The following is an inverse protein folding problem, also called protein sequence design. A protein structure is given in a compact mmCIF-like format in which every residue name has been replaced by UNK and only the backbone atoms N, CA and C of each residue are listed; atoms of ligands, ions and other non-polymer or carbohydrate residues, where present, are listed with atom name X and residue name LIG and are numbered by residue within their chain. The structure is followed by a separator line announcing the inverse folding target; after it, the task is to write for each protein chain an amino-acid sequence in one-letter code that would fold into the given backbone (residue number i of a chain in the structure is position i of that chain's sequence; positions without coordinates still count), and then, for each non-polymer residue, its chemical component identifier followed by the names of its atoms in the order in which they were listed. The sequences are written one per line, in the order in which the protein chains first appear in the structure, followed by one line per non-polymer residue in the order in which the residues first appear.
data_IF_726839418718
#
_entry.id   IF_726839418718
#
_cell.length_a   1.000
_cell.length_b   1.000
_cell.length_c   1.000
_cell.angle_alpha   90.00
_cell.angle_beta   90.00
_cell.angle_gamma   90.00
#
_symmetry.space_group_name_H-M   'P 1'
#
loop_
_entity.id
_entity.type
_entity.pdbx_description
1 polymer ?
#
# COMPACT_ATOMS: atom_id res chain seq x y z
N UNK A 1 -13.08 -4.35 21.02
CA UNK A 1 -13.29 -3.87 19.72
C UNK A 1 -14.51 -4.58 19.33
N UNK A 2 -15.94 -3.89 18.92
CA UNK A 2 -17.04 -4.67 17.45
C UNK A 2 -16.82 -3.95 16.67
N UNK A 3 -16.56 -4.49 15.20
CA UNK A 3 -16.79 -4.06 13.99
C UNK A 3 -18.51 -4.13 13.79
N UNK A 4 -18.99 -3.64 13.17
CA UNK A 4 -20.40 -3.53 12.41
C UNK A 4 -21.03 -3.13 10.84
N UNK A 5 -21.08 -4.05 10.37
CA UNK A 5 -21.24 -3.89 9.14
C UNK A 5 -22.15 -2.43 8.91
N UNK A 6 -21.63 -1.03 8.00
CA UNK A 6 -22.50 0.12 7.93
C UNK A 6 -23.15 0.41 6.75
N UNK A 7 -22.26 -0.50 5.58
CA UNK A 7 -23.22 -0.53 4.51
C UNK A 7 -22.35 -1.23 3.77
N UNK A 8 -23.33 -1.86 2.50
CA UNK A 8 -22.97 -2.51 1.45
C UNK A 8 -22.87 -2.04 0.44
N UNK A 9 -22.40 -2.24 -0.59
CA UNK A 9 -21.82 -1.33 -2.06
C UNK A 9 -21.82 -2.66 -3.55
N UNK A 10 -22.63 -2.29 -3.93
CA UNK A 10 -22.55 -3.32 -5.37
C UNK A 10 -21.63 -2.44 -6.04
N UNK A 11 -20.33 -3.15 -6.59
CA UNK A 11 -18.99 -2.52 -7.52
C UNK A 11 -19.35 -3.59 -8.50
N UNK A 12 -19.69 -4.42 -8.98
CA UNK A 12 -19.74 -5.12 -9.86
C UNK A 12 -19.82 -4.42 -11.07
N UNK A 13 -19.93 -3.32 -11.25
CA UNK A 13 -19.79 -2.49 -13.18
C UNK A 13 -18.43 -2.31 -13.23
N UNK A 14 -17.73 -2.54 -12.37
CA UNK A 14 -16.18 -2.17 -12.13
C UNK A 14 -15.57 -3.48 -12.95
N UNK A 15 -15.95 -4.66 -13.05
CA UNK A 15 -15.19 -5.13 -13.46
C UNK A 15 -14.85 -6.44 -12.51
N UNK A 16 -14.37 -7.58 -12.88
CA UNK A 16 -13.54 -8.88 -12.43
C UNK A 16 -12.34 -8.23 -11.77
N UNK A 17 -11.56 -8.76 -10.83
CA UNK A 17 -10.05 -9.09 -10.73
C UNK A 17 -9.87 -7.36 -10.33
N UNK A 18 -10.71 -6.39 -10.05
CA UNK A 18 -9.87 -4.94 -9.87
C UNK A 18 -9.22 -5.22 -8.23
N UNK A 19 -8.59 -3.93 -8.32
CA UNK A 19 -8.12 -3.28 -6.43
C UNK A 19 -8.92 -2.10 -6.57
N UNK A 20 -8.89 -1.35 -5.32
CA UNK A 20 -9.13 -0.39 -5.08
C UNK A 20 -8.66 0.89 -4.12
N UNK A 21 -8.75 1.59 -4.73
CA UNK A 21 -8.61 3.27 -4.31
C UNK A 21 -9.19 4.06 -3.24
N UNK A 22 -9.52 4.54 -2.40
CA UNK A 22 -10.03 5.39 -1.87
C UNK A 22 -9.58 6.96 -1.96
N UNK A 23 -10.09 7.68 -2.51
CA UNK A 23 -9.61 9.49 -2.07
C UNK A 23 -11.45 10.25 -2.18
N UNK A 24 -11.07 11.42 -1.56
CA UNK A 24 -12.35 12.06 -1.49
C UNK A 24 -11.77 13.39 -2.94
N UNK A 25 -12.21 12.65 -4.24
CA UNK A 25 -11.93 13.01 -5.76
C UNK A 25 -12.99 13.99 -5.82
N UNK A 26 -13.92 14.13 -5.74
CA UNK A 26 -14.76 15.24 -6.05
C UNK A 26 -14.95 16.52 -4.97
N UNK A 27 -14.29 16.55 -3.80
CA UNK A 27 -13.69 17.42 -2.95
C UNK A 27 -14.85 17.61 -1.64
N UNK A 28 -16.35 16.48 -1.64
CA UNK A 28 -16.80 16.96 -0.72
C UNK A 28 -16.75 16.85 0.74
N UNK A 29 -16.11 16.18 1.37
CA UNK A 29 -15.84 15.93 2.91
C UNK A 29 -15.83 14.13 2.66
N UNK A 30 -16.30 13.37 1.62
CA UNK A 30 -15.84 12.00 2.10
C UNK A 30 -15.20 10.80 0.69
N UNK A 31 -14.76 9.81 1.46
CA UNK A 31 -14.15 9.60 0.37
C UNK A 31 -14.89 8.34 -0.77
N UNK A 32 -14.31 8.21 -1.81
CA UNK A 32 -14.67 7.56 -2.92
C UNK A 32 -14.37 6.01 -3.29
N UNK A 33 -14.86 5.69 -3.95
CA UNK A 33 -14.41 4.22 -4.06
C UNK A 33 -13.92 4.23 -5.66
N UNK A 34 -12.24 3.56 -6.00
CA UNK A 34 -12.18 3.51 -7.15
C UNK A 34 -11.46 2.48 -7.23
N UNK A 35 -12.31 1.77 -8.89
CA UNK A 35 -12.19 0.32 -8.70
C UNK A 35 -11.40 0.19 -9.88
N UNK A 36 -10.01 -0.14 -9.91
CA UNK A 36 -9.07 -0.52 -11.38
C UNK A 36 -9.20 -1.73 -11.58
N UNK A 37 -9.39 -1.77 -13.03
CA UNK A 37 -9.01 -3.20 -13.37
C UNK A 37 -7.86 -3.09 -14.49
N UNK A 38 -6.42 -3.91 -14.12
CA UNK A 38 -5.50 -4.14 -15.06
C UNK A 38 -5.79 -4.87 -16.12
N UNK A 39 -4.92 -4.96 -17.24
CA UNK A 39 -5.14 -5.45 -18.58
C UNK A 39 -4.34 -6.90 -18.30
N UNK A 40 -4.74 -7.88 -17.14
CA UNK A 40 -3.88 -8.91 -16.99
C UNK A 40 -4.60 -10.14 -17.33
N UNK A 41 -3.24 -10.90 -17.54
CA UNK A 41 -3.57 -12.40 -17.46
C UNK A 41 -2.22 -13.12 -16.99
N UNK A 42 -1.01 -12.70 -17.69
CA UNK A 42 0.19 -13.26 -17.60
C UNK A 42 0.69 -12.09 -16.44
N UNK A 43 2.46 -13.14 -15.85
CA UNK A 43 3.32 -12.98 -15.40
C UNK A 43 3.62 -11.68 -15.82
N UNK A 44 3.56 -10.44 -14.84
CA UNK A 44 3.68 -9.29 -15.16
C UNK A 44 4.89 -8.69 -15.36
N UNK A 45 5.63 -9.92 -15.31
CA UNK A 45 7.53 -9.61 -15.09
C UNK A 45 7.80 -9.24 -16.53
N UNK A 46 7.18 -9.54 -17.70
CA UNK A 46 7.64 -10.03 -18.48
C UNK A 46 6.30 -9.00 -20.17
N UNK A 47 5.92 -8.50 -19.49
CA UNK A 47 4.32 -7.54 -20.67
C UNK A 47 4.35 -6.26 -19.87
N UNK A 48 4.95 -5.60 -20.83
CA UNK A 48 3.69 -3.89 -20.57
C UNK A 48 2.09 -4.36 -20.13
N UNK A 49 2.24 -3.77 -18.79
CA UNK A 49 0.84 -3.44 -18.00
C UNK A 49 0.12 -1.93 -18.46
N UNK A 50 -1.45 -2.02 -18.35
CA UNK A 50 -1.66 -1.17 -18.45
C UNK A 50 -3.15 -1.03 -17.62
N UNK A 51 -3.85 0.21 -17.22
CA UNK A 51 -4.99 0.24 -16.31
C UNK A 51 -5.98 -0.04 -17.78
N UNK A 52 -6.56 -1.23 -17.95
CA UNK A 52 -7.76 -1.33 -18.54
C UNK A 52 -8.99 -0.53 -17.81
N UNK A 53 -9.63 -0.49 -17.64
CA UNK A 53 -10.67 0.41 -16.54
C UNK A 53 -10.82 0.58 -15.78
N UNK A 54 -10.80 2.15 -15.21
CA UNK A 54 -11.20 2.35 -13.47
C UNK A 54 -12.51 3.19 -13.50
N UNK A 55 -13.46 2.74 -12.54
CA UNK A 55 -14.71 3.15 -12.22
C UNK A 55 -14.59 3.75 -10.76
N UNK A 56 -15.22 4.59 -10.74
CA UNK A 56 -15.89 5.65 -9.60
C UNK A 56 -16.88 5.24 -8.80
N UNK A 57 -17.11 4.80 -7.29
CA UNK A 57 -18.41 4.87 -7.14
C UNK A 57 -18.67 5.90 -5.57
N UNK A 58 -19.85 6.73 -5.02
CA UNK A 58 -19.66 6.79 -4.28
C UNK A 58 -19.83 6.00 -2.97
N UNK A 59 -20.10 6.67 -1.98
CA UNK A 59 -20.49 5.76 -0.33
C UNK A 59 -21.52 4.92 -0.12
N UNK A 60 -22.78 5.65 -1.79
CA UNK A 60 -24.23 4.79 -1.54
C UNK A 60 -23.86 3.84 -2.77
N UNK A 61 -22.76 3.57 -3.35
CA UNK A 61 -22.96 2.96 -4.92
C UNK A 61 -23.39 3.54 -5.96
N UNK A 62 -23.97 4.84 -5.82
CA UNK A 62 -23.93 5.10 -7.33
C UNK A 62 -22.39 5.54 -8.16
N UNK A 63 -22.74 5.02 -9.46
CA UNK A 63 -21.46 5.38 -10.18
C UNK A 63 -21.37 6.60 -10.64
N UNK A 64 -20.10 7.28 -10.23
CA UNK A 64 -19.43 8.89 -10.47
C UNK A 64 -19.20 8.85 -11.94
N UNK A 65 -18.12 8.06 -12.23
CA UNK A 65 -17.74 8.07 -13.84
C UNK A 65 -16.97 6.64 -14.02
N UNK A 66 -16.41 6.19 -15.23
CA UNK A 66 -15.64 5.12 -15.81
C UNK A 66 -14.87 5.42 -16.75
N UNK A 67 -13.98 5.26 -17.00
CA UNK A 67 -12.39 5.75 -17.96
C UNK A 67 -12.28 3.78 -18.00
N UNK A 68 -12.47 4.13 -19.78
CA UNK A 68 -12.19 2.55 -20.69
C UNK A 68 -13.72 1.42 -20.12
N UNK A 69 -13.41 0.76 -20.56
CA UNK A 69 -14.48 -0.44 -20.46
C UNK A 69 -13.84 -2.09 -19.84
N UNK A 70 -14.58 -2.68 -18.50
CA UNK A 70 -14.26 -3.36 -18.12
C UNK A 70 -14.11 -4.81 -19.31
N UNK A 71 -12.64 -5.12 -18.91
CA UNK A 71 -12.92 -6.64 -19.70
C UNK A 71 -13.72 -7.84 -18.86
N UNK A 72 -14.62 -8.15 -19.80
CA UNK A 72 -15.32 -9.54 -18.94
C UNK A 72 -14.51 -10.94 -19.06
N UNK A 73 -13.27 -10.48 -19.70
CA UNK A 73 -12.53 -11.93 -19.51
C UNK A 73 -11.54 -12.10 -18.73
N UNK A 74 -11.25 -10.99 -17.68
CA UNK A 74 -10.05 -10.47 -17.14
C UNK A 74 -10.02 -11.84 -15.98
N UNK A 75 -8.73 -12.43 -16.00
CA UNK A 75 -8.76 -13.74 -15.10
C UNK A 75 -7.87 -13.21 -13.51
N UNK A 76 -7.12 -12.23 -13.82
CA UNK A 76 -5.90 -12.01 -12.37
C UNK A 76 -6.33 -10.38 -12.38
N UNK A 77 -6.28 -10.24 -11.48
CA UNK A 77 -5.12 -8.88 -11.22
C UNK A 77 -3.72 -8.23 -11.13
N UNK A 78 -2.99 -9.27 -11.32
CA UNK A 78 -2.07 -9.22 -11.39
C UNK A 78 -1.20 -9.28 -9.90
N UNK A 79 0.17 -8.74 -10.01
CA UNK A 79 0.60 -8.19 -8.82
C UNK A 79 0.88 -7.19 -8.39
N UNK A 80 0.77 -5.94 -9.00
CA UNK A 80 1.18 -4.95 -8.88
C UNK A 80 0.15 -3.91 -10.00
N UNK A 81 -0.34 -2.80 -9.71
CA UNK A 81 -1.76 -2.09 -10.72
C UNK A 81 -0.67 -0.33 -10.95
N UNK A 82 -0.69 0.04 -12.06
CA UNK A 82 0.15 1.52 -12.13
C UNK A 82 -1.22 2.55 -11.69
N UNK A 83 -1.28 2.61 -11.06
CA UNK A 83 -2.31 3.54 -10.67
C UNK A 83 -1.84 4.19 -9.22
N UNK A 84 -2.63 5.61 -9.24
CA UNK A 84 -2.48 6.75 -7.91
C UNK A 84 -3.90 7.74 -8.04
N UNK A 85 -4.01 8.12 -6.64
CA UNK A 85 -4.96 8.98 -6.65
C UNK A 85 -4.26 9.79 -5.62
N UNK A 86 -3.94 11.13 -6.07
CA UNK A 86 -3.36 12.23 -5.28
C UNK A 86 -3.52 13.47 -6.00
N UNK A 87 -3.07 14.70 -5.27
CA UNK A 87 -3.41 15.53 -5.67
C UNK A 87 -2.00 16.35 -6.01
N UNK A 88 -1.18 16.26 -7.24
CA UNK A 88 0.03 15.89 -8.13
C UNK A 88 0.02 17.80 -8.42
N UNK A 89 -1.09 18.57 -8.98
CA UNK A 89 -0.67 19.79 -9.01
C UNK A 89 -0.65 20.29 -7.75
N UNK A 90 -1.34 20.70 -6.94
CA UNK A 90 -1.52 21.00 -5.77
C UNK A 90 -2.63 22.21 -5.54
N UNK A 91 -3.70 21.62 -6.97
CA UNK A 91 -4.69 22.65 -6.65
C UNK A 91 -5.53 22.56 -5.62
N UNK A 92 -5.71 21.21 -4.91
CA UNK A 92 -6.90 21.21 -3.60
C UNK A 92 -7.52 20.03 -4.15
N UNK A 93 -7.67 19.87 -5.20
CA UNK A 93 -8.35 18.74 -6.01
C UNK A 93 -7.45 17.37 -6.16
N UNK A 94 -7.88 16.01 -5.94
CA UNK A 94 -7.43 14.65 -6.09
C UNK A 94 -7.38 14.46 -7.57
N UNK A 95 -6.60 13.87 -8.38
CA UNK A 95 -6.04 13.22 -8.97
C UNK A 95 -6.66 11.83 -9.67
N UNK A 96 -6.75 11.40 -10.82
CA UNK A 96 -6.55 9.90 -10.87
C UNK A 96 -5.56 9.93 -11.65
N UNK A 97 -4.19 9.16 -11.35
CA UNK A 97 -3.06 8.68 -12.36
C UNK A 97 -2.82 7.73 -12.78
N UNK A 98 -2.66 7.08 -13.75
CA UNK A 98 -2.30 5.73 -14.21
C UNK A 98 -1.16 5.51 -15.61
N UNK A 99 -0.98 4.57 -15.47
CA UNK A 99 -0.21 4.20 -17.04
C UNK A 99 -1.26 3.36 -17.75
N UNK A 100 -1.59 3.80 -18.37
CA UNK A 100 -2.18 3.63 -19.56
C UNK A 100 -2.11 3.64 -21.38
N UNK A 101 -2.40 2.58 -22.39
CA UNK A 101 -2.03 2.52 -23.75
C UNK A 101 -0.70 3.24 -23.83
N UNK A 102 0.48 2.42 -22.90
CA UNK A 102 1.89 3.19 -23.19
C UNK A 102 1.68 4.48 -22.74
N UNK A 103 0.82 5.23 -22.39
CA UNK A 103 1.42 6.73 -21.49
C UNK A 103 0.75 6.82 -19.76
N UNK A 104 1.43 7.33 -19.67
CA UNK A 104 1.25 8.35 -18.24
C UNK A 104 -0.06 9.31 -18.34
N UNK A 105 -0.95 8.75 -17.94
CA UNK A 105 -2.23 9.62 -18.20
C UNK A 105 -2.75 10.56 -16.56
N UNK A 106 -3.02 11.93 -16.72
CA UNK A 106 -3.67 12.22 -15.39
C UNK A 106 -4.78 12.78 -15.67
N UNK A 107 -6.22 12.16 -15.02
CA UNK A 107 -7.41 12.89 -15.05
C UNK A 107 -7.68 13.27 -13.98
N UNK A 108 -8.90 14.62 -13.78
CA UNK A 108 -9.56 15.29 -13.28
C UNK A 108 -10.32 13.85 -12.05
N UNK A 109 -10.13 13.88 -10.99
CA UNK A 109 -10.40 12.90 -9.89
C UNK A 109 -12.07 13.40 -10.18
N UNK A 110 -12.74 14.20 -10.49
CA UNK A 110 -14.60 14.23 -10.03
C UNK A 110 -15.23 14.35 -11.46
N UNK A 111 -14.98 14.32 -12.34
CA UNK A 111 -15.29 14.35 -13.91
C UNK A 111 -14.47 13.46 -14.84
N UNK A 112 -13.21 12.75 -14.54
CA UNK A 112 -12.60 11.88 -15.37
C UNK A 112 -12.31 12.40 -16.55
N UNK A 113 -12.28 14.06 -16.62
CA UNK A 113 -11.79 14.32 -17.93
C UNK A 113 -10.10 14.59 -17.66
N UNK A 114 -9.46 14.03 -19.05
CA UNK A 114 -8.07 13.89 -18.85
C UNK A 114 -7.30 15.51 -19.12
N UNK A 115 -6.78 15.61 -18.01
CA UNK A 115 -5.68 16.99 -18.18
C UNK A 115 -4.42 16.75 -18.53
N UNK A 116 -3.42 16.08 -18.56
CA UNK A 116 -2.00 15.85 -18.78
C UNK A 116 -1.88 14.63 -19.21
N UNK A 117 -0.96 14.11 -20.19
CA UNK A 117 -0.61 12.84 -20.93
C UNK A 117 0.68 13.40 -21.30
N UNK A 118 1.82 11.89 -21.02
CA UNK A 118 3.29 12.02 -21.43
C UNK A 118 3.34 10.31 -22.08
N UNK A 119 4.13 9.60 -23.18
CA UNK A 119 4.72 8.48 -23.18
C UNK A 119 5.32 7.89 -21.82
N UNK A 120 5.51 6.97 -21.33
CA UNK A 120 5.89 6.52 -20.31
C UNK A 120 6.97 6.12 -21.32
N UNK A 121 8.43 6.35 -20.18
CA UNK A 121 9.78 6.69 -20.26
C UNK A 121 10.52 5.01 -21.39
N UNK A 122 9.74 4.21 -20.96
CA UNK A 122 9.97 2.97 -21.37
C UNK A 122 8.44 1.80 -21.55
N UNK A 123 8.37 1.13 -22.17
CA UNK A 123 7.34 0.40 -21.94
C UNK A 123 7.27 -0.37 -21.38
N UNK A 124 8.20 -1.21 -20.29
CA UNK A 124 8.58 -1.13 -18.98
C UNK A 124 7.71 -0.57 -17.55
N UNK A 125 7.87 0.82 -17.90
CA UNK A 125 7.51 1.70 -17.21
C UNK A 125 6.43 1.79 -16.30
N UNK A 126 5.71 0.44 -15.61
CA UNK A 126 4.05 0.24 -15.17
C UNK A 126 3.92 -0.36 -14.47
N UNK A 127 4.97 -1.02 -13.59
CA UNK A 127 4.72 -2.09 -12.66
C UNK A 127 4.04 -1.04 -11.65
N UNK A 128 4.13 0.14 -10.91
CA UNK A 128 3.62 0.84 -9.87
C UNK A 128 3.86 2.45 -10.63
N UNK A 129 3.08 3.40 -9.51
CA UNK A 129 2.99 4.62 -9.33
C UNK A 129 3.61 5.06 -7.91
N UNK A 130 4.34 5.85 -7.75
CA UNK A 130 4.61 6.34 -6.29
C UNK A 130 4.60 7.34 -6.32
N UNK A 131 4.05 8.78 -5.44
CA UNK A 131 4.41 10.00 -5.12
C UNK A 131 5.20 10.50 -4.03
N UNK A 132 6.47 11.39 -4.58
CA UNK A 132 7.06 11.18 -3.67
C UNK A 132 7.57 13.34 -3.61
N UNK A 133 8.19 13.58 -2.47
CA UNK A 133 8.68 14.82 -2.76
C UNK A 133 10.38 14.37 -3.28
N UNK A 134 10.88 14.43 -4.10
CA UNK A 134 12.36 14.33 -4.03
C UNK A 134 13.09 15.68 -4.11
N UNK A 135 12.49 17.16 -4.61
CA UNK A 135 12.59 17.73 -4.33
C UNK A 135 12.52 19.22 -3.06
N UNK A 136 11.86 18.39 -2.28
CA UNK A 136 12.04 19.15 -0.78
C UNK A 136 10.89 20.38 -1.05
N UNK A 137 9.81 20.67 -1.89
CA UNK A 137 9.26 21.14 -1.76
C UNK A 137 7.86 21.66 -0.78
N UNK A 138 8.06 20.79 0.05
CA UNK A 138 7.07 20.66 1.19
C UNK A 138 6.30 20.15 1.01
N UNK A 139 6.05 19.48 -0.44
CA UNK A 139 4.76 18.68 -0.57
C UNK A 139 5.32 17.31 -1.84
N UNK A 140 4.50 16.46 -1.72
CA UNK A 140 5.33 15.13 -2.86
C UNK A 140 4.35 15.89 -4.02
N UNK A 141 5.05 15.38 -5.31
CA UNK A 141 4.82 15.94 -6.71
C UNK A 141 5.86 15.49 -7.73
N UNK A 142 6.66 14.65 -7.54
CA UNK A 142 7.30 14.09 -8.07
C UNK A 142 6.48 12.75 -8.43
N UNK A 143 6.67 12.13 -9.27
CA UNK A 143 5.96 10.61 -9.64
C UNK A 143 7.20 9.23 -10.02
N UNK A 144 6.91 8.58 -9.42
CA UNK A 144 8.27 7.21 -9.55
C UNK A 144 7.56 6.09 -10.05
N UNK A 145 7.85 6.09 -11.21
CA UNK A 145 7.94 4.51 -12.08
C UNK A 145 8.56 3.32 -11.99
N UNK A 146 8.53 2.16 -12.18
CA UNK A 146 9.23 1.19 -12.34
C UNK A 146 8.95 0.45 -13.45
N UNK A 147 9.99 -0.99 -13.80
CA UNK A 147 9.77 -2.02 -13.68
C UNK A 147 9.60 -3.12 -12.83
N UNK A 148 9.41 -4.27 -13.25
CA UNK A 148 8.95 -5.19 -11.98
C UNK A 148 10.71 -5.02 -10.87
N UNK A 149 11.77 -5.46 -11.57
CA UNK A 149 12.72 -5.59 -10.59
C UNK A 149 14.26 -5.07 -10.85
N UNK A 150 14.36 -4.03 -11.83
CA UNK A 150 15.37 -3.98 -12.79
C UNK A 150 16.18 -2.32 -13.03
N UNK A 151 14.90 -2.34 -12.92
CA UNK A 151 14.81 -0.19 -12.80
C UNK A 151 13.54 0.77 -12.83
N UNK A 152 14.14 1.79 -12.17
CA UNK A 152 13.18 3.02 -11.56
C UNK A 152 13.25 4.29 -12.25
N UNK A 153 12.18 5.42 -12.61
CA UNK A 153 12.38 6.49 -13.23
C UNK A 153 11.43 7.09 -12.30
N UNK A 154 12.13 8.49 -12.18
CA UNK A 154 11.69 9.46 -11.31
C UNK A 154 11.15 10.55 -12.42
N UNK A 155 10.25 11.47 -12.27
CA UNK A 155 9.74 12.53 -13.05
C UNK A 155 9.46 13.51 -11.97
N UNK A 156 9.41 14.85 -12.93
CA UNK A 156 9.36 15.99 -12.24
C UNK A 156 7.57 16.22 -12.55
N UNK A 157 6.72 17.48 -12.20
CA UNK A 157 5.99 17.61 -12.08
C UNK A 157 5.08 17.85 -13.85
N UNK A 158 5.97 18.14 -14.36
CA UNK A 158 5.56 18.28 -15.68
C UNK A 158 5.49 17.32 -16.80
N UNK A 159 6.37 15.58 -16.01
CA UNK A 159 6.16 14.72 -16.68
C UNK A 159 7.58 14.41 -17.14
N UNK A 160 8.58 15.50 -16.94
CA UNK A 160 9.68 14.71 -17.63
C UNK A 160 10.68 13.99 -16.98
N UNK A 161 11.59 13.16 -17.41
CA UNK A 161 12.27 12.12 -16.53
C UNK A 161 13.17 12.95 -15.46
N UNK A 162 13.40 12.93 -14.42
CA UNK A 162 14.31 13.98 -13.96
C UNK A 162 15.84 12.53 -14.13
N UNK A 163 15.69 11.58 -13.78
CA UNK A 163 16.90 10.81 -13.63
C UNK A 163 16.55 9.19 -13.79
N UNK A 164 16.76 8.12 -13.74
CA UNK A 164 16.73 7.13 -13.98
C UNK A 164 17.67 6.47 -12.62
N UNK A 165 17.73 5.13 -12.15
CA UNK A 165 18.42 3.87 -11.75
C UNK A 165 18.39 2.43 -12.09
N UNK A 166 19.29 2.01 -12.32
CA UNK A 166 19.69 0.53 -12.87
C UNK A 166 19.99 -0.22 -11.41
N UNK A 167 19.04 -1.38 -11.35
CA UNK A 167 19.45 -1.98 -10.22
C UNK A 167 18.24 -3.44 -9.84
N UNK A 168 18.49 -3.70 -8.64
CA UNK A 168 17.31 -4.53 -7.95
C UNK A 168 16.53 -3.50 -7.01
N UNK A 169 15.33 -3.18 -7.37
CA UNK A 169 14.72 -2.26 -6.86
C UNK A 169 13.43 -2.71 -6.41
N UNK A 170 13.34 -4.22 -6.17
CA UNK A 170 12.56 -4.56 -5.30
C UNK A 170 10.87 -4.28 -5.78
N UNK A 171 10.00 -5.01 -4.85
CA UNK A 171 8.40 -5.05 -5.30
C UNK A 171 7.69 -3.71 -5.44
N UNK A 172 8.35 -3.16 -4.05
CA UNK A 172 7.46 -1.51 -3.98
C UNK A 172 8.54 -0.56 -3.24
N UNK A 173 9.00 0.15 -3.98
CA UNK A 173 9.77 1.15 -3.21
C UNK A 173 8.96 2.05 -2.55
N UNK A 174 9.57 2.64 -1.15
CA UNK A 174 9.09 3.20 -0.60
C UNK A 174 9.45 4.89 -0.50
N UNK A 175 9.07 6.43 -0.79
CA UNK A 175 9.61 7.07 -0.27
C UNK A 175 9.60 7.89 1.25
N UNK A 176 10.23 8.08 1.83
CA UNK A 176 10.50 8.87 3.32
C UNK A 176 11.88 10.21 3.17
N UNK A 177 11.31 11.07 4.37
CA UNK A 177 12.53 11.71 4.14
C UNK A 177 13.13 11.54 6.00
N UNK A 178 14.55 10.41 5.07
CA UNK A 178 14.52 9.48 6.25
C UNK A 178 15.95 10.93 7.18
N UNK A 179 16.68 11.46 6.70
CA UNK A 179 17.81 12.44 7.21
C UNK A 179 16.97 14.32 7.99
N UNK A 180 16.14 14.44 7.15
CA UNK A 180 14.97 15.26 7.97
C UNK A 180 15.76 16.92 7.48
N UNK A 181 16.26 16.72 6.04
CA UNK A 181 16.33 17.27 5.30
C UNK A 181 15.27 18.83 4.48
N UNK A 182 14.10 17.45 4.35
CA UNK A 182 13.14 18.13 3.59
C UNK A 182 12.64 17.52 2.24
N UNK A 183 13.63 16.62 2.01
CA UNK A 183 14.01 15.90 0.33
C UNK A 183 13.47 14.23 1.30
N UNK A 184 12.92 13.74 0.39
CA UNK A 184 12.47 12.16 0.77
C UNK A 184 13.32 11.41 -0.21
N UNK A 185 14.33 10.54 0.59
CA UNK A 185 14.65 9.42 0.12
C UNK A 185 14.04 8.56 -0.60
N UNK A 186 14.60 8.09 -1.72
CA UNK A 186 13.50 6.28 -1.91
C UNK A 186 14.39 5.72 -1.66
N UNK A 187 14.02 4.33 -0.89
CA UNK A 187 14.10 2.93 -0.60
C UNK A 187 13.80 1.89 -1.79
N UNK A 188 14.49 2.48 -2.56
CA UNK A 188 14.73 1.15 -4.10
C UNK A 188 15.23 -0.15 -3.87
N UNK A 189 14.45 -1.30 -3.17
CA UNK A 189 15.23 -2.17 -3.04
C UNK A 189 16.03 -2.27 -2.02
N UNK A 190 17.19 -2.39 -2.83
CA UNK A 190 18.42 -2.83 -2.11
C UNK A 190 19.53 -1.38 -2.23
N UNK A 191 18.99 -0.23 -2.28
CA UNK A 191 19.94 0.67 -2.26
C UNK A 191 19.22 1.89 -1.91
N UNK A 192 19.27 2.66 -0.94
CA UNK A 192 18.40 3.55 -1.06
C UNK A 192 19.17 4.82 -1.47
N UNK A 193 18.30 5.86 -2.29
CA UNK A 193 18.66 7.13 -3.18
C UNK A 193 18.37 8.33 -2.59
N UNK A 194 18.96 9.15 -2.58
CA UNK A 194 19.09 10.05 -2.88
C UNK A 194 17.86 10.80 -3.33
N UNK A 195 17.29 12.28 -2.77
CA UNK A 195 16.31 13.21 -4.22
C UNK A 195 16.95 12.98 -5.38
N UNK A 196 18.10 13.22 -5.58
CA UNK A 196 19.01 13.06 -7.07
C UNK A 196 18.60 12.09 -7.82
N UNK A 197 18.93 10.94 -6.92
CA UNK A 197 18.69 9.38 -7.70
C UNK A 197 20.26 8.87 -7.19
N UNK A 198 21.11 9.22 -6.32
CA UNK A 198 22.33 9.07 -6.13
C UNK A 198 22.35 7.73 -4.88
N UNK A 199 23.22 7.13 -4.87
CA UNK A 199 22.95 5.95 -4.28
C UNK A 199 23.53 6.60 -2.87
N UNK A 200 23.22 6.50 -1.59
CA UNK A 200 23.37 6.87 -0.18
C UNK A 200 24.19 5.78 0.57
N UNK A 201 23.14 4.46 0.31
CA UNK A 201 24.27 3.37 0.87
C UNK A 201 23.14 2.35 0.90
N UNK A 202 23.52 0.80 1.12
CA UNK A 202 22.72 -0.24 0.01
C UNK A 202 22.78 -0.99 1.42
N UNK A 203 21.57 -1.82 0.98
CA UNK A 203 20.94 -2.93 1.97
C UNK A 203 21.18 -4.13 1.83
N UNK A 204 21.77 -4.74 2.69
CA UNK A 204 22.22 -6.16 2.32
C UNK A 204 21.48 -7.32 2.18
N UNK A 205 20.87 -7.90 1.49
CA UNK A 205 19.75 -9.07 1.27
C UNK A 205 20.61 -10.12 0.65
N UNK A 206 19.70 -11.01 0.46
CA UNK A 206 19.87 -12.16 -0.17
C UNK A 206 19.29 -12.66 -1.39
N UNK A 207 17.93 -12.09 -1.26
CA UNK A 207 16.85 -12.13 -2.32
C UNK A 207 16.11 -10.60 -2.55
N UNK A 208 15.33 -10.15 -3.49
CA UNK A 208 14.63 -8.72 -3.53
C UNK A 208 13.60 -8.86 -2.42
N UNK A 209 14.00 -7.36 -2.47
CA UNK A 209 13.40 -6.65 -1.16
C UNK A 209 11.58 -6.92 -1.84
N UNK A 210 10.84 -7.65 -0.74
CA UNK A 210 9.56 -7.79 -0.96
C UNK A 210 8.46 -6.54 -0.30
N UNK A 211 8.77 -6.01 1.00
CA UNK A 211 8.52 -5.47 1.43
C UNK A 211 9.14 -4.34 2.05
N UNK A 212 8.86 -3.25 2.35
CA UNK A 212 9.53 -1.90 2.63
C UNK A 212 8.76 -1.15 3.85
N UNK A 213 9.19 -0.79 5.30
CA UNK A 213 8.40 -0.12 6.11
C UNK A 213 9.01 0.84 6.75
N UNK A 214 8.82 2.06 7.34
CA UNK A 214 9.50 3.43 7.74
C UNK A 214 9.07 3.31 9.15
N UNK A 215 9.50 3.26 10.20
CA UNK A 215 9.14 3.60 12.22
C UNK A 215 10.15 4.02 12.59
N UNK A 216 9.99 4.86 13.85
CA UNK A 216 10.90 5.00 14.87
C UNK A 216 10.31 3.51 16.13
N UNK A 217 11.49 2.71 15.84
CA UNK A 217 10.68 1.34 15.82
C UNK A 217 11.52 1.19 17.29
N UNK A 218 12.89 2.20 17.75
CA UNK A 218 13.44 2.23 18.85
C UNK A 218 13.02 3.20 20.08
N UNK A 219 11.95 3.92 19.89
CA UNK A 219 11.66 5.15 20.27
C UNK A 219 12.84 5.98 20.27
N UNK A 220 13.93 6.10 19.95
CA UNK A 220 15.13 7.50 19.37
C UNK A 220 14.85 8.54 19.10
N UNK A 221 13.79 8.67 17.85
CA UNK A 221 13.31 10.08 17.72
C UNK A 221 13.85 10.00 16.07
N UNK A 222 14.25 9.02 15.59
CA UNK A 222 14.72 8.83 14.31
C UNK A 222 13.89 7.52 13.81
N UNK A 223 13.74 7.72 12.53
CA UNK A 223 13.09 6.64 11.63
C UNK A 223 14.30 5.91 11.65
N UNK A 224 13.73 3.76 11.51
CA UNK A 224 14.30 3.03 11.20
C UNK A 224 13.32 2.87 9.40
N UNK A 225 14.34 1.73 8.98
CA UNK A 225 14.18 0.89 7.92
C UNK A 225 14.19 -0.32 8.53
N UNK A 226 12.51 -0.53 8.12
CA UNK A 226 12.67 -2.53 8.18
C UNK A 226 12.44 -3.09 6.45
N UNK A 227 12.91 -4.02 6.31
CA UNK A 227 12.71 -5.00 4.86
C UNK A 227 12.53 -6.27 4.93
N UNK A 228 11.61 -6.69 4.31
CA UNK A 228 11.02 -8.00 4.37
C UNK A 228 11.85 -8.51 3.04
N UNK A 229 12.33 -10.16 3.33
CA UNK A 229 12.91 -10.30 1.78
C UNK A 229 12.76 -12.00 2.27
N UNK A 230 14.28 -12.71 2.29
CA UNK A 230 14.37 -13.95 2.37
C UNK A 230 14.38 -13.73 4.19
N UNK A 231 14.96 -12.80 4.58
CA UNK A 231 14.94 -12.78 6.28
C UNK A 231 14.27 -11.37 6.25
N UNK A 232 14.33 -10.97 7.78
CA UNK A 232 14.21 -9.45 8.19
C UNK A 232 15.14 -8.30 8.54
N UNK A 233 15.11 -7.35 8.01
CA UNK A 233 16.16 -6.65 8.31
C UNK A 233 15.67 -5.43 8.95
N UNK A 234 16.54 -4.75 9.92
CA UNK A 234 16.49 -3.19 10.24
C UNK A 234 17.64 -2.52 10.45
N UNK A 235 17.50 -0.98 9.41
CA UNK A 235 18.71 -0.62 8.99
C UNK A 235 18.23 1.08 10.32
N UNK A 236 19.01 1.67 10.57
CA UNK A 236 18.99 2.96 11.14
C UNK A 236 18.64 4.29 9.55
N UNK A 237 18.29 5.14 9.88
CA UNK A 237 18.51 6.14 8.55
C UNK A 237 19.69 6.27 7.54
N UNK A 238 20.68 6.01 8.42
CA UNK A 238 22.20 6.38 8.37
C UNK A 238 22.77 5.01 7.38
N UNK A 239 22.20 3.97 7.46
CA UNK A 239 22.02 2.79 6.73
C UNK A 239 23.27 1.78 7.44
N UNK A 240 23.05 1.93 8.94
CA UNK A 240 23.75 0.83 9.85
C UNK A 240 22.75 0.02 10.32
N UNK A 241 23.04 -1.50 9.78
CA UNK A 241 21.88 -2.48 10.41
C UNK A 241 22.15 -2.73 11.75
N UNK A 242 21.07 -2.79 12.39
CA UNK A 242 20.07 -2.80 14.16
C UNK A 242 20.45 -4.35 14.14
N UNK A 243 19.35 -4.90 13.53
CA UNK A 243 19.62 -6.19 13.19
C UNK A 243 19.18 -7.20 12.20
N UNK A 244 19.33 -8.26 12.11
CA UNK A 244 18.46 -9.29 11.22
C UNK A 244 17.99 -10.12 12.01
N UNK A 245 16.52 -11.08 11.59
CA UNK A 245 15.66 -11.47 12.04
C UNK A 245 15.41 -12.35 11.17
N UNK A 246 16.53 -14.33 11.01
CA UNK A 246 16.64 -14.97 9.64
C UNK A 246 15.88 -16.45 10.02
N UNK A 247 14.51 -16.36 11.38
CA UNK A 247 14.13 -17.25 11.43
C UNK A 247 12.76 -17.64 10.82
N UNK A 248 13.02 -16.77 9.24
CA UNK A 248 11.88 -16.70 7.90
C UNK A 248 12.84 -17.20 6.71
N UNK A 249 11.73 -17.94 6.31
CA UNK A 249 11.62 -18.91 4.97
C UNK A 249 12.03 -17.89 3.54
N UNK A 250 11.17 -17.10 3.86
CA UNK A 250 10.78 -15.89 2.88
C UNK A 250 9.31 -14.73 3.62
N UNK A 251 10.20 -13.71 4.10
CA UNK A 251 9.31 -12.78 4.91
C UNK A 251 8.35 -11.71 3.58
N UNK A 252 7.69 -12.11 2.98
CA UNK A 252 6.93 -11.44 1.80
C UNK A 252 6.30 -10.32 2.16
N UNK A 253 5.83 -9.96 3.75
CA UNK A 253 5.16 -8.74 4.30
C UNK A 253 5.49 -8.55 5.60
N UNK A 254 5.99 -7.17 5.62
CA UNK A 254 6.34 -7.05 6.96
C UNK A 254 5.31 -5.62 7.43
N UNK A 255 5.12 -5.18 8.68
CA UNK A 255 4.59 -3.98 8.93
C UNK A 255 5.04 -3.73 10.36
N UNK A 256 4.92 -2.05 10.49
CA UNK A 256 5.55 -1.98 11.87
C UNK A 256 4.18 -1.23 13.11
N UNK A 257 4.31 -1.71 13.67
CA UNK A 257 2.83 -0.88 14.83
C UNK A 257 3.04 -1.39 16.24
N UNK A 258 2.23 -0.15 16.53
CA UNK A 258 2.41 -0.68 18.03
C UNK A 258 1.25 -1.35 18.62
N UNK A 259 1.48 -2.73 18.05
CA UNK A 259 0.49 -3.87 18.44
C UNK A 259 0.56 -4.33 19.81
N UNK A 260 1.40 -3.93 20.38
CA UNK A 260 1.91 -4.45 21.76
C UNK A 260 2.30 -3.37 22.70
N UNK A 261 1.12 -2.91 23.07
CA UNK A 261 1.83 -1.42 23.65
C UNK A 261 2.47 -1.38 25.26
N UNK A 262 2.12 -2.59 25.83
CA UNK A 262 3.07 -2.69 27.14
C UNK A 262 4.66 -3.34 26.71
N UNK A 263 4.65 -3.36 25.56
CA UNK A 263 6.61 -3.64 25.03
C UNK A 263 6.58 -2.51 24.62
N UNK A 264 8.18 -2.21 24.83
CA UNK A 264 8.80 -0.92 24.80
C UNK A 264 9.56 -0.50 23.07
N UNK A 265 9.00 0.13 22.55
CA UNK A 265 9.32 0.26 21.18
C UNK A 265 8.06 -0.54 19.94
N UNK A 266 8.11 -0.73 18.78
CA UNK A 266 7.30 -0.63 18.16
C UNK A 266 7.54 -2.56 17.59
N UNK A 267 6.42 -3.33 17.61
CA UNK A 267 6.63 -4.36 17.39
C UNK A 267 6.62 -4.61 15.13
N UNK A 268 7.47 -5.71 14.67
CA UNK A 268 7.30 -5.43 13.61
C UNK A 268 6.20 -7.27 13.10
N UNK A 269 5.26 -7.00 12.42
CA UNK A 269 4.48 -8.09 12.23
C UNK A 269 4.95 -8.42 10.61
N UNK A 270 4.05 -9.86 9.90
CA UNK A 270 4.57 -10.36 9.12
C UNK A 270 4.05 -11.39 8.50
N UNK A 271 4.55 -11.90 7.01
CA UNK A 271 3.83 -13.14 6.93
C UNK A 271 5.36 -14.05 6.34
N UNK A 272 5.57 -15.44 6.85
CA UNK A 272 6.11 -16.10 5.96
C UNK A 272 5.71 -16.59 5.50
N UNK A 273 6.90 -17.14 4.28
CA UNK A 273 6.16 -18.38 3.29
C UNK A 273 7.36 -19.46 4.41
N UNK A 274 6.59 -20.37 5.10
CA UNK A 274 7.16 -21.17 6.00
C UNK A 274 7.94 -22.36 4.64
N UNK A 275 7.27 -22.71 3.47
CA UNK A 275 7.72 -24.04 2.09
C UNK A 275 7.56 -23.19 1.16
N UNK A 276 8.67 -23.08 0.47
CA UNK A 276 8.57 -22.59 -0.69
C UNK A 276 8.24 -23.12 -1.91
N UNK A 277 8.48 -24.47 -1.48
CA UNK A 277 8.10 -25.17 -2.19
C UNK A 277 6.77 -26.15 -2.34
N UNK A 278 6.26 -25.61 -1.03
CA UNK A 278 4.82 -26.14 -1.00
C UNK A 278 3.82 -25.16 -0.37
N UNK A 279 3.34 -23.92 -2.06
CA UNK A 279 2.50 -23.30 -1.54
C UNK A 279 1.29 -23.06 -0.63
N UNK A 280 0.97 -22.07 0.65
CA UNK A 280 -0.19 -22.39 1.61
C UNK A 280 0.45 -22.93 2.26
N UNK A 281 1.49 -22.67 3.13
CA UNK A 281 2.05 -23.25 4.35
C UNK A 281 2.54 -21.58 4.98
N UNK A 282 1.82 -20.63 4.71
CA UNK A 282 2.59 -19.48 5.12
C UNK A 282 1.88 -19.37 6.70
N UNK A 283 2.67 -18.44 7.51
CA UNK A 283 2.81 -18.25 8.56
C UNK A 283 2.73 -16.66 9.08
N UNK A 284 1.71 -16.41 10.26
CA UNK A 284 2.37 -15.29 10.32
C UNK A 284 3.32 -15.17 11.61
N UNK A 285 4.20 -14.08 11.74
CA UNK A 285 5.20 -13.38 12.95
C UNK A 285 4.91 -12.14 13.20
N UNK A 286 5.24 -12.56 14.38
CA UNK A 286 5.54 -11.30 15.20
C UNK A 286 7.10 -10.86 15.88
N UNK A 287 7.86 -10.07 15.93
CA UNK A 287 8.48 -9.79 15.98
C UNK A 287 9.24 -8.31 17.11
N UNK A 288 9.73 -8.24 18.08
CA UNK A 288 10.08 -6.78 18.70
C UNK A 288 10.97 -6.29 18.12
N UNK A 289 11.03 -4.65 18.71
CA UNK A 289 11.76 -3.26 18.28
C UNK A 289 13.31 -3.83 17.86
N UNK A 290 13.38 -4.74 19.13
CA UNK A 290 15.39 -5.37 19.04
C UNK A 290 15.22 -6.46 18.21
N UNK A 291 14.61 -7.38 17.43
CA UNK A 291 14.62 -8.39 16.51
C UNK A 291 14.61 -9.60 16.93
N UNK A 292 13.33 -9.65 18.19
CA UNK A 292 13.42 -11.08 19.28
C UNK A 292 12.10 -11.37 18.54
N UNK A 293 12.33 -12.87 18.60
CA UNK A 293 10.72 -13.49 17.90
C UNK A 293 9.89 -13.97 19.21
N UNK A 294 8.32 -12.90 19.13
CA UNK A 294 7.56 -12.90 19.85
C UNK A 294 6.19 -13.47 19.86
N UNK A 295 6.43 -14.08 18.32
CA UNK A 295 5.22 -14.87 17.61
C UNK A 295 5.67 -15.59 16.58
N UNK A 296 5.31 -17.02 16.18
CA UNK A 296 5.77 -17.66 14.39
C UNK A 296 4.53 -18.51 15.26
N UNK A 297 3.77 -18.61 14.10
CA UNK A 297 2.72 -19.06 13.57
C UNK A 297 3.26 -20.62 12.86
N UNK A 298 2.85 -21.96 13.24
CA UNK A 298 3.19 -23.02 12.68
C UNK A 298 2.33 -24.27 11.91
N UNK A 299 1.66 -23.03 11.12
CA UNK A 299 0.85 -23.83 9.76
C UNK A 299 1.21 -25.44 9.86
N UNK A 300 -0.40 -25.85 9.66
CA UNK A 300 -0.31 -27.70 9.15
C UNK A 300 -1.27 -27.28 8.24
N UNK A 301 -2.02 -26.61 8.04
CA UNK A 301 -3.37 -26.51 6.89
C UNK A 301 -2.92 -25.67 5.44
N UNK A 302 -3.13 -26.57 4.60
CA UNK A 302 -3.07 -26.28 2.92
C UNK A 302 -3.38 -24.85 3.13
N UNK A 303 -3.02 -23.88 2.01
CA UNK A 303 -3.63 -22.48 1.84
C UNK A 303 -2.57 -21.78 1.67
N UNK A 304 -3.24 -20.70 0.63
CA UNK A 304 -2.16 -19.96 0.12
C UNK A 304 -2.57 -18.34 0.97
N UNK A 305 -1.80 -17.41 1.55
CA UNK A 305 -1.61 -16.63 2.52
C UNK A 305 -1.26 -15.73 1.22
N UNK A 306 -1.80 -14.39 1.39
CA UNK A 306 -1.36 -13.40 0.60
C UNK A 306 -0.92 -11.94 1.39
N UNK A 307 -1.32 -11.83 2.34
CA UNK A 307 -0.95 -10.11 3.33
C UNK A 307 -1.01 -10.56 3.93
N UNK A 308 -0.36 -9.81 5.28
CA UNK A 308 -0.18 -9.71 6.89
C UNK A 308 0.16 -8.19 6.91
N UNK A 309 -0.30 -7.93 7.94
CA UNK A 309 -0.10 -6.23 7.87
C UNK A 309 -0.54 -5.42 9.12
N UNK A 310 -0.41 -3.80 9.26
CA UNK A 310 -1.34 -3.44 10.27
C UNK A 310 -2.23 -2.64 9.83
N UNK A 311 -3.26 -2.42 10.61
CA UNK A 311 -4.42 -2.17 10.23
C UNK A 311 -4.72 -1.04 12.04
N UNK A 312 -4.33 0.60 11.79
CA UNK A 312 -4.61 1.41 12.75
C UNK A 312 -6.08 1.79 13.18
N UNK A 313 -6.06 2.20 14.31
CA UNK A 313 -7.24 3.16 14.26
C UNK A 313 -8.34 3.13 14.19
N UNK A 314 -8.59 1.54 14.09
CA UNK A 314 -10.20 1.41 14.20
C UNK A 314 -10.98 1.93 14.76
N UNK A 315 -10.76 1.71 16.41
CA UNK A 315 -11.56 2.30 17.13
C UNK A 315 -11.94 4.15 17.69
N UNK A 316 -10.83 4.61 16.84
CA UNK A 316 -11.06 5.71 16.74
C UNK A 316 -10.17 6.33 18.07
N UNK A 317 -9.23 5.57 18.57
CA UNK A 317 -7.79 5.78 19.66
C UNK A 317 -6.80 5.53 19.45
N UNK A 318 -6.60 5.53 17.50
CA UNK A 318 -5.38 4.85 17.56
C UNK A 318 -4.43 3.78 17.67
N UNK A 319 -5.12 2.75 18.16
CA UNK A 319 -4.81 1.03 18.55
C UNK A 319 -4.36 0.80 17.19
N UNK A 320 -3.45 -0.13 16.94
CA UNK A 320 -2.67 -1.32 15.95
C UNK A 320 -3.21 -2.45 16.29
N UNK A 321 -4.30 -2.66 15.20
CA UNK A 321 -4.25 -5.01 14.93
C UNK A 321 -3.33 -5.01 13.69
N UNK A 322 -3.25 -6.51 14.01
CA UNK A 322 -2.79 -7.33 12.82
C UNK A 322 -3.83 -7.46 12.01
N UNK A 323 -3.55 -7.29 10.58
CA UNK A 323 -4.71 -7.71 9.32
C UNK A 323 -3.78 -8.93 8.47
N UNK A 324 -4.48 -9.76 8.72
CA UNK A 324 -4.29 -10.84 7.75
C UNK A 324 -5.54 -11.41 6.94
N UNK A 325 -5.17 -11.43 5.68
CA UNK A 325 -6.32 -11.75 4.84
C UNK A 325 -5.93 -12.53 3.61
N UNK A 326 -6.70 -13.41 2.68
CA UNK A 326 -6.21 -14.03 1.33
C UNK A 326 -5.79 -15.33 1.99
N UNK A 327 -5.93 -15.84 2.92
CA UNK A 327 -4.96 -16.90 3.82
C UNK A 327 -5.85 -18.27 3.27
N UNK A 328 -6.35 -18.70 2.39
CA UNK A 328 -6.85 -20.13 1.80
C UNK A 328 -7.86 -20.62 2.92
N UNK A 329 -7.27 -21.74 3.60
CA UNK A 329 -8.47 -21.94 4.43
C UNK A 329 -8.10 -21.78 5.74
N UNK A 330 -7.74 -20.60 6.40
CA UNK A 330 -7.22 -20.19 7.45
C UNK A 330 -8.05 -18.58 7.51
N UNK A 331 -9.15 -18.04 8.76
CA UNK A 331 -9.24 -16.99 9.04
C UNK A 331 -8.59 -15.98 8.34
N UNK A 332 -8.93 -15.52 7.38
CA UNK A 332 -9.58 -13.65 7.11
C UNK A 332 -9.69 -12.95 8.25
N UNK A 333 -8.98 -12.44 8.88
CA UNK A 333 -9.64 -11.80 10.38
C UNK A 333 -8.46 -10.71 10.42
N UNK A 334 -9.03 -9.25 11.55
CA UNK A 334 -8.03 -8.83 12.15
C UNK A 334 -8.11 -9.22 13.64
N UNK A 335 -7.03 -9.20 14.22
CA UNK A 335 -6.51 -9.82 15.55
C UNK A 335 -5.78 -8.68 16.09
N UNK A 336 -5.62 -8.76 16.95
CA UNK A 336 -4.55 -8.18 18.40
C UNK A 336 -3.38 -8.79 18.18
N UNK A 337 -2.64 -7.77 19.18
CA UNK A 337 -0.81 -8.34 19.19
C UNK A 337 -0.43 -9.94 19.72
N UNK A 338 -1.48 -10.23 20.13
CA UNK A 338 -1.73 -11.85 20.61
C UNK A 338 -2.22 -12.56 19.69
N UNK A 339 -2.57 -12.26 18.35
CA UNK A 339 -3.34 -12.88 17.23
C UNK A 339 -4.60 -13.52 17.82
N UNK A 340 -5.44 -13.09 18.83
CA UNK A 340 -6.72 -13.62 19.16
C UNK A 340 -7.37 -12.97 17.94
N UNK A 341 -8.42 -13.34 17.88
CA UNK A 341 -9.21 -12.63 16.56
C UNK A 341 -10.20 -11.75 17.01
N UNK A 342 -10.18 -10.61 16.43
CA UNK A 342 -11.01 -9.45 16.63
C UNK A 342 -12.04 -9.57 15.78
N UNK A 343 -11.86 -9.51 14.61
CA UNK A 343 -13.11 -9.97 13.37
C UNK A 343 -12.19 -10.60 12.52
N UNK A 344 -13.89 -11.43 11.98
CA UNK A 344 -13.46 -12.65 10.87
C UNK A 344 -14.00 -11.71 9.70
N UNK A 345 -13.73 -11.90 8.38
CA UNK A 345 -14.17 -11.25 7.32
C UNK A 345 -15.39 -12.31 6.59
N UNK A 346 -16.30 -11.96 6.16
CA UNK A 346 -17.44 -12.68 5.71
C UNK A 346 -17.34 -13.56 4.78
N UNK A 347 -16.23 -13.25 4.07
CA UNK A 347 -15.78 -13.85 2.91
C UNK A 347 -14.37 -13.78 2.85
N UNK A 348 -13.66 -14.43 1.66
CA UNK A 348 -12.04 -14.81 1.19
C UNK A 348 -12.07 -13.23 0.39
N UNK A 349 -11.75 -11.55 1.00
CA UNK A 349 -11.57 -10.86 -0.36
C UNK A 349 -10.53 -10.16 -0.15
N UNK A 350 -10.31 -9.04 -0.75
CA UNK A 350 -9.26 -8.05 -0.88
C UNK A 350 -9.82 -7.18 0.58
N UNK A 351 -8.54 -6.22 0.84
CA UNK A 351 -9.39 -5.23 2.03
C UNK A 351 -8.91 -4.28 1.93
N UNK A 352 -9.37 -3.42 2.35
CA UNK A 352 -9.02 -1.27 2.70
C UNK A 352 -9.10 -0.81 3.71
N UNK A 353 -8.97 0.16 4.26
CA UNK A 353 -9.64 0.77 5.02
C UNK A 353 -8.69 2.99 5.01
N UNK A 354 -9.16 2.97 5.95
CA UNK A 354 -9.24 4.72 5.89
C UNK A 354 -10.66 5.32 6.65
N UNK A 355 -10.25 6.50 6.83
CA UNK A 355 -10.92 7.41 7.65
C UNK A 355 -11.93 8.17 6.20
N UNK A 356 -13.20 7.20 6.21
CA UNK A 356 -14.40 7.91 4.84
C UNK A 356 -14.86 8.73 5.07
N UNK A 357 -15.21 9.87 6.12
CA UNK A 357 -16.35 10.64 6.34
C UNK A 357 -15.28 11.23 7.22
N UNK A 358 -14.49 11.40 7.55
CA UNK A 358 -12.98 12.96 8.22
C UNK A 358 -13.93 12.41 10.02
N UNK A 359 -13.95 11.56 10.53
CA UNK A 359 -14.20 11.49 11.80
C UNK A 359 -13.55 11.05 12.71
N UNK A 360 -12.29 11.17 12.36
CA UNK A 360 -11.22 10.48 13.04
C UNK A 360 -10.77 9.17 13.50
N UNK A 361 -12.11 7.85 12.80
CA UNK A 361 -11.62 6.31 13.01
C UNK A 361 -11.69 6.13 11.59
N UNK A 362 -10.55 5.12 11.51
CA UNK A 362 -10.56 4.24 10.39
C UNK A 362 -12.04 3.12 9.97
N UNK A 363 -12.39 3.13 8.81
CA UNK A 363 -13.36 1.83 8.33
C UNK A 363 -13.02 0.70 7.94
N UNK A 364 -13.19 -0.34 8.08
CA UNK A 364 -13.10 -1.29 7.33
C UNK A 364 -13.44 -1.83 6.14
N UNK A 365 -13.01 -1.81 5.22
CA UNK A 365 -13.52 -2.27 3.57
C UNK A 365 -13.61 -3.56 3.36
N UNK A 366 -14.15 -4.85 3.47
CA UNK A 366 -13.64 -6.06 2.63
C UNK A 366 -14.44 -6.34 1.58
N UNK A 367 -13.34 -6.52 -0.04
CA UNK A 367 -14.29 -6.33 -1.01
C UNK A 367 -13.92 -7.48 -2.09
N UNK A 368 -15.06 -8.19 -2.33
CA UNK A 368 -15.19 -9.13 -3.46
C UNK A 368 -15.05 -8.65 -4.92
N UNK A 369 -15.38 -9.39 -5.89
CA UNK A 369 -15.60 -8.83 -7.58
C UNK A 369 -16.70 -8.30 -7.58
N UNK A 370 -17.42 -8.31 -7.09
CA UNK A 370 -19.17 -7.79 -7.07
C UNK A 370 -19.98 -6.89 -5.66
N UNK A 371 -19.30 -6.77 -4.73
CA UNK A 371 -19.54 -6.27 -3.57
C UNK A 371 -18.55 -6.04 -2.56
N UNK A 372 -18.23 -4.62 -2.64
CA UNK A 372 -18.02 -4.23 -1.12
C UNK A 372 -18.50 -4.20 0.53
N UNK A 373 -17.96 -4.42 1.84
CA UNK A 373 -19.20 -4.40 2.82
C UNK A 373 -18.20 -3.47 3.63
N UNK A 374 -18.43 -2.46 4.10
CA UNK A 374 -17.57 -1.69 5.16
C UNK A 374 -18.36 -1.71 6.44
N UNK A 375 -16.96 -1.68 6.93
CA UNK A 375 -17.68 -1.65 9.07
C UNK A 375 -16.93 -1.12 9.61
N UNK A 376 -17.41 -0.58 10.75
CA UNK A 376 -16.90 0.68 11.61
C UNK A 376 -16.79 0.12 13.12
N UNK A 377 -16.14 0.51 13.94
CA UNK A 377 -16.14 0.13 15.08
C UNK A 377 -16.68 1.49 15.92
N UNK A 378 -17.02 2.74 15.08
CA UNK A 378 -17.49 3.56 15.96
C UNK A 378 -18.87 4.02 15.02
N UNK A 379 -19.74 5.03 16.04
CA UNK A 379 -21.22 5.07 15.30
C UNK A 379 -20.33 6.53 13.75
N UNK A 380 -20.73 5.87 12.51
CA UNK A 380 -20.83 6.77 11.50
C UNK A 380 -21.43 6.68 10.70
N UNK A 381 -21.76 7.52 10.48
CA UNK A 381 -23.17 7.97 9.07
C UNK A 381 -22.53 8.60 8.01
N UNK A 382 -22.30 7.51 7.12
CA UNK A 382 -21.50 7.42 5.94
C UNK A 382 -22.34 9.06 4.93
N UNK A 383 -23.38 9.34 5.39
CA UNK A 383 -24.06 10.55 4.78
C UNK A 383 -22.93 12.07 5.32
N UNK A 384 -22.62 11.93 6.01
CA UNK A 384 -22.58 13.05 6.98
C UNK A 384 -21.32 13.16 6.16
N UNK A 385 -20.86 14.43 5.83
CA UNK A 385 -19.25 15.25 4.98
C UNK A 385 -18.00 15.98 6.08
N UNK A 386 -17.31 15.93 5.92
CA UNK A 386 -15.98 16.63 6.61
C UNK A 386 -16.53 18.34 6.24
N UNK A 387 -15.85 18.83 7.10
CA UNK A 387 -16.13 20.68 6.68
C UNK A 387 -15.26 20.83 5.39
N UNK A 388 -14.33 20.02 5.27
CA UNK A 388 -13.42 20.41 4.15
C UNK A 388 -12.92 19.64 3.10
N UNK A 389 -12.46 18.76 2.08
CA UNK A 389 -11.84 17.99 1.72
C UNK A 389 -11.16 17.02 2.44
N UNK A 390 -11.00 15.67 2.58
CA UNK A 390 -9.97 14.87 3.36
C UNK A 390 -8.70 15.22 2.61
N UNK A 391 -7.93 14.93 3.39
CA UNK A 391 -6.68 14.63 3.33
C UNK A 391 -5.90 13.19 2.67
N UNK A 392 -5.39 13.13 1.74
CA UNK A 392 -5.06 11.78 1.00
C UNK A 392 -3.55 11.58 1.53
N UNK A 393 -3.39 10.31 2.02
CA UNK A 393 -2.43 9.92 2.76
C UNK A 393 -1.93 9.33 1.40
N UNK A 394 -0.27 8.65 1.93
CA UNK A 394 0.19 8.21 0.97
C UNK A 394 -0.55 7.02 1.17
N UNK A 395 -0.89 6.63 1.46
CA UNK A 395 -1.54 4.99 1.24
C UNK A 395 -3.16 4.78 1.31
N UNK A 396 -3.58 5.01 0.78
CA UNK A 396 -5.40 4.79 0.22
C UNK A 396 -5.86 3.70 -0.97
N UNK A 397 -4.74 2.74 -1.08
CA UNK A 397 -5.18 1.64 -2.30
C UNK A 397 -4.44 0.46 -1.85
N UNK A 398 -5.07 -0.20 -2.62
CA UNK A 398 -4.99 -1.85 -2.83
C UNK A 398 -4.01 -2.30 -3.82
N UNK A 399 -3.03 -1.51 -4.23
CA UNK A 399 -2.95 -2.00 -5.80
C UNK A 399 -1.40 -3.19 -5.90
N UNK A 400 -0.83 -3.65 -4.59
CA UNK A 400 0.03 -4.70 -4.87
C UNK A 400 -0.24 -5.42 -3.46
N UNK A 401 0.36 -6.81 -3.49
CA UNK A 401 0.24 -7.86 -2.22
C UNK A 401 1.81 -6.92 -1.33
N UNK A 402 2.47 -6.18 -1.90
CA UNK A 402 3.88 -6.29 -0.96
C UNK A 402 3.66 -4.77 -0.67
N UNK A 403 3.09 -4.56 0.61
CA UNK A 403 2.32 -3.32 0.94
C UNK A 403 3.75 -3.14 1.60
N UNK A 404 4.31 -1.79 1.34
CA UNK A 404 5.25 -0.31 1.67
C UNK A 404 4.39 0.05 2.91
N UNK A 405 4.82 0.70 3.96
CA UNK A 405 4.15 2.36 4.66
C UNK A 405 5.20 2.61 5.45
N UNK A 406 4.63 3.26 6.28
CA UNK A 406 4.93 3.92 8.06
C UNK A 406 3.95 3.65 9.06
N UNK A 407 5.28 3.99 9.95
CA UNK A 407 4.17 3.88 11.28
C UNK A 407 3.78 4.79 11.66
N UNK A 408 2.66 4.66 12.41
CA UNK A 408 2.00 5.89 13.16
C UNK A 408 2.51 7.00 13.91
N UNK A 409 3.95 6.94 14.35
CA UNK A 409 4.49 7.54 15.42
C UNK A 409 5.70 8.17 14.74
N UNK A 410 5.67 8.12 13.36
CA UNK A 410 6.41 9.20 12.37
C UNK A 410 5.23 10.08 12.13
N UNK A 411 6.35 11.47 12.45
CA UNK A 411 5.57 12.34 11.71
C UNK A 411 5.85 12.54 10.31
N UNK A 412 4.79 11.80 9.26
CA UNK A 412 5.25 12.42 7.75
C UNK A 412 5.10 13.60 8.01
N UNK A 413 5.56 14.29 7.28
CA UNK A 413 5.97 15.98 6.86
C UNK A 413 4.77 16.41 6.27
N UNK A 414 4.24 17.43 6.84
CA UNK A 414 1.94 17.80 6.85
C UNK A 414 2.45 18.36 5.53
#
# INVERSE_FOLDING_TARGET
MELKEIAKIDISRAGKFCRMWLGDINGDGRMEIIMVQPDSDLDDRYFPHSVYCATAFDLCGNLLWQIGEPDPNAKSSGADIPAQVYDIDGDGSLEFICARDGKLQIYDGKTAELKREAPLPDQYAHDCIIIADLEGKGRPQNIILKNRYEKLWALDSDLNVMWEHVGNVGHYPWPHDLDGDGREELIAGYTVLSGDGKPLWEIDMKDHADCIWIGDINADGKPEVVVGGDDITAWTNDGRLLWRFDDTVESQNVAIGNIRPELPGLEICGLDRIDRGNPGLDGIFIVSSEGNSLYKEHRTVPGWSSVCTVISNLDGKGTDNVLAYRRGALPNAVYDGYLNTIFNFPFDGYVLWGDLTGNGANQLIVYSQTEALIYSATDVDLNVKAAHPLPQPKRLYNNTRYWGGEASNINSTK
#
